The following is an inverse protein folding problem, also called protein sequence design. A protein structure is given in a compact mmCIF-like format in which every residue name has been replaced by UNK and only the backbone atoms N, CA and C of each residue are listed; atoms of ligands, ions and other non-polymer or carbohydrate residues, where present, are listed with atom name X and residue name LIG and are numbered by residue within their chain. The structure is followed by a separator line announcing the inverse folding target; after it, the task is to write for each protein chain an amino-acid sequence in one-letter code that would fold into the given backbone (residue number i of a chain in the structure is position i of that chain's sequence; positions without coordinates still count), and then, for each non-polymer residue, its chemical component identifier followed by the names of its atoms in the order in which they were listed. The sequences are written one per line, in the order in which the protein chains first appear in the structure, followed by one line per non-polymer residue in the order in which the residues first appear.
data_IF_606389233089
#
_entry.id   IF_606389233089
#
_cell.length_a   1.000
_cell.length_b   1.000
_cell.length_c   1.000
_cell.angle_alpha   90.00
_cell.angle_beta   90.00
_cell.angle_gamma   90.00
#
_symmetry.space_group_name_H-M   'P 1'
#
loop_
_entity.id
_entity.type
_entity.pdbx_description
1 polymer ?
#
# COMPACT_ATOMS: atom_id res chain seq x y z
N UNK A 1 -23.85 17.62 -2.30
CA UNK A 1 -23.14 16.19 -2.63
C UNK A 1 -21.85 16.37 -1.98
N UNK A 2 -21.76 16.43 -0.74
CA UNK A 2 -20.46 16.47 0.60
C UNK A 2 -19.46 15.17 0.28
N UNK A 3 -19.68 14.19 0.08
CA UNK A 3 -19.12 12.85 0.39
C UNK A 3 -17.86 12.86 -0.68
N UNK A 4 -18.66 13.10 -2.31
CA UNK A 4 -18.19 13.29 -3.53
C UNK A 4 -16.78 14.63 -3.40
N UNK A 5 -16.92 15.24 -2.04
CA UNK A 5 -15.74 16.42 -2.32
C UNK A 5 -15.07 16.10 -1.30
N UNK A 6 -15.38 14.84 -0.40
CA UNK A 6 -13.89 14.32 0.13
C UNK A 6 -13.02 13.44 -0.03
N UNK A 7 -13.30 12.59 -1.62
CA UNK A 7 -12.86 11.71 -2.30
C UNK A 7 -12.31 12.42 -3.58
N UNK A 8 -10.47 12.69 -3.75
CA UNK A 8 -9.67 13.08 -4.92
C UNK A 8 -9.19 11.92 -5.87
N UNK A 9 -10.22 11.87 -6.78
CA UNK A 9 -9.45 10.59 -8.46
C UNK A 9 -8.08 10.96 -8.61
N UNK A 10 -6.93 10.58 -8.83
CA UNK A 10 -6.03 10.52 -9.39
C UNK A 10 -5.19 9.49 -10.72
N UNK A 11 -4.75 9.87 -11.59
CA UNK A 11 -4.01 8.38 -12.40
C UNK A 11 -2.71 8.32 -11.95
N UNK A 12 -2.36 6.80 -11.34
CA UNK A 12 -1.01 6.66 -11.06
C UNK A 12 -1.21 5.55 -12.13
N UNK A 13 0.43 4.94 -12.61
CA UNK A 13 0.56 3.63 -12.70
C UNK A 13 2.00 2.92 -11.57
N UNK A 14 1.29 1.88 -11.11
CA UNK A 14 1.67 1.33 -9.85
C UNK A 14 3.66 1.08 -10.22
N UNK A 15 3.68 1.14 -11.50
CA UNK A 15 4.89 0.98 -12.16
C UNK A 15 5.90 2.01 -12.09
N UNK A 16 5.31 3.24 -12.18
CA UNK A 16 6.41 4.11 -12.09
C UNK A 16 6.89 4.45 -10.40
N UNK A 17 7.87 5.75 -10.54
CA UNK A 17 8.29 6.13 -9.48
C UNK A 17 7.45 7.47 -8.75
N UNK A 18 6.27 6.83 -7.50
CA UNK A 18 5.54 7.88 -7.38
C UNK A 18 5.96 8.57 -5.88
N UNK A 19 6.13 9.89 -5.89
CA UNK A 19 6.61 10.24 -4.77
C UNK A 19 5.25 10.64 -4.21
N UNK A 20 4.67 9.92 -3.16
CA UNK A 20 3.51 10.53 -2.50
C UNK A 20 3.94 11.21 -1.20
N UNK A 21 3.79 12.86 -1.80
CA UNK A 21 4.45 13.42 -0.60
C UNK A 21 3.25 13.63 0.69
N UNK A 22 1.94 13.61 0.82
CA UNK A 22 1.53 13.11 1.36
C UNK A 22 1.59 11.86 1.99
N UNK A 23 1.81 11.76 3.66
CA UNK A 23 1.54 11.08 3.96
C UNK A 23 -0.09 10.52 4.95
N UNK A 24 0.22 9.18 4.82
CA UNK A 24 -1.12 7.87 4.67
C UNK A 24 -1.37 7.63 5.87
N UNK A 25 -2.66 7.03 7.11
CA UNK A 25 -3.19 6.72 8.36
C UNK A 25 -3.29 5.22 8.06
N UNK A 26 -4.10 5.57 6.39
CA UNK A 26 -4.23 3.87 6.03
C UNK A 26 -4.10 4.05 3.91
N UNK A 27 -3.39 2.81 3.96
CA UNK A 27 -3.09 2.48 2.34
C UNK A 27 -4.02 1.14 1.89
N UNK A 28 -4.81 1.28 0.95
CA UNK A 28 -5.66 0.35 0.53
C UNK A 28 -5.07 -0.44 -0.74
N UNK A 29 -4.96 -1.51 -0.93
CA UNK A 29 -4.31 -2.20 -2.09
C UNK A 29 -4.53 -3.48 -2.03
N UNK A 30 -5.74 -4.03 -2.34
CA UNK A 30 -6.69 -5.21 -2.74
C UNK A 30 -6.77 -5.35 -4.00
N UNK A 31 -6.51 -7.03 -4.28
CA UNK A 31 -6.16 -7.68 -5.54
C UNK A 31 -5.77 -7.33 -6.68
N UNK A 32 -4.95 -6.12 -6.52
CA UNK A 32 -3.87 -5.37 -7.53
C UNK A 32 -2.28 -6.58 -7.47
N UNK A 33 -1.81 -6.64 -6.73
CA UNK A 33 -0.53 -7.00 -6.47
C UNK A 33 -0.42 -8.77 -6.94
N UNK A 34 -1.66 -9.20 -6.96
CA UNK A 34 -1.45 -10.43 -7.15
C UNK A 34 -1.43 -10.56 -9.04
N UNK A 35 -0.69 -9.49 -9.79
CA UNK A 35 -1.01 -9.42 -11.11
C UNK A 35 0.43 -8.87 -11.38
N UNK A 36 1.58 -8.76 -10.07
CA UNK A 36 2.51 -8.65 -9.71
C UNK A 36 3.96 -9.58 -10.09
N UNK A 37 4.92 -9.45 -10.42
CA UNK A 37 6.55 -10.41 -10.35
C UNK A 37 6.82 -9.93 -8.83
N UNK A 38 7.87 -10.56 -8.62
CA UNK A 38 8.38 -10.49 -6.69
C UNK A 38 9.07 -9.06 -7.15
N UNK A 39 9.51 -9.00 -7.97
CA UNK A 39 10.47 -7.36 -8.22
C UNK A 39 9.15 -6.35 -7.90
N UNK A 40 8.27 -6.45 -8.71
CA UNK A 40 7.54 -5.24 -8.48
C UNK A 40 6.75 -4.66 -7.75
N UNK A 41 6.22 -6.24 -7.30
CA UNK A 41 5.71 -6.00 -5.59
C UNK A 41 6.22 -5.50 -4.68
N UNK A 42 7.95 -5.90 -4.77
CA UNK A 42 8.78 -5.04 -3.45
C UNK A 42 8.83 -3.34 -3.90
N UNK A 43 8.53 -3.01 -5.29
CA UNK A 43 8.65 -1.72 -5.45
C UNK A 43 7.15 -1.22 -4.70
N UNK A 44 6.31 -1.50 -5.44
CA UNK A 44 4.96 -0.76 -4.99
C UNK A 44 4.61 -0.93 -3.58
N UNK A 45 5.33 -2.19 -2.49
CA UNK A 45 5.20 -2.18 -1.56
C UNK A 45 6.38 -1.07 -0.30
N UNK A 46 7.57 -0.92 -1.39
CA UNK A 46 8.19 0.51 -0.43
C UNK A 46 7.49 1.62 -0.43
N UNK A 47 7.04 1.97 -2.52
CA UNK A 47 5.87 3.08 -2.10
C UNK A 47 5.28 3.33 -0.87
N UNK A 48 4.00 2.05 -0.72
CA UNK A 48 3.18 2.42 0.55
C UNK A 48 3.61 2.28 1.31
N UNK A 49 5.15 1.66 2.03
CA UNK A 49 5.70 1.94 3.40
C UNK A 49 6.55 3.12 3.07
N UNK A 50 6.84 3.74 2.25
CA UNK A 50 7.41 5.40 2.41
C UNK A 50 6.09 6.70 2.38
N UNK A 51 5.17 5.88 1.68
CA UNK A 51 3.57 6.97 1.82
C UNK A 51 2.94 6.62 3.30
N UNK A 52 3.05 5.58 4.02
CA UNK A 52 2.46 5.56 5.35
C UNK A 52 3.36 6.54 6.53
N UNK A 53 2.63 6.97 6.99
CA UNK A 53 2.62 7.52 8.41
C UNK A 53 3.60 6.27 9.36
N UNK A 54 4.21 6.80 10.17
CA UNK A 54 4.64 5.94 11.63
C UNK A 54 3.21 5.19 12.37
N UNK A 55 3.35 3.94 12.31
CA UNK A 55 2.08 3.02 12.97
C UNK A 55 0.62 2.98 11.97
N UNK A 56 0.89 3.41 10.80
CA UNK A 56 -0.14 3.39 9.69
C UNK A 56 -0.29 2.09 9.06
N UNK A 57 -1.10 1.88 8.27
CA UNK A 57 -1.84 0.33 8.35
C UNK A 57 -1.84 0.25 6.32
N UNK A 58 -1.49 -1.26 6.10
CA UNK A 58 -1.05 -1.18 5.06
C UNK A 58 -2.49 -2.92 4.71
N UNK A 59 -3.51 -2.88 4.27
CA UNK A 59 -4.16 -3.44 3.93
C UNK A 59 -4.58 -4.14 2.14
N UNK A 60 -4.48 -5.58 2.23
CA UNK A 60 -4.48 -6.02 0.84
C UNK A 60 -5.55 -7.43 0.83
N UNK A 61 -5.04 -7.78 -0.62
CA UNK A 61 -6.23 -9.09 -0.55
C UNK A 61 -5.96 -10.60 0.24
N UNK A 62 -6.89 -10.96 0.54
CA UNK A 62 -6.86 -12.05 1.01
C UNK A 62 -5.72 -12.96 0.24
N UNK A 63 -5.70 -12.97 -1.03
CA UNK A 63 -4.52 -13.84 -2.11
C UNK A 63 -3.21 -13.33 -1.85
N UNK A 64 -3.08 -12.22 -1.20
CA UNK A 64 -2.18 -11.48 -1.42
C UNK A 64 -1.22 -11.73 -0.38
N UNK A 65 0.13 -11.80 -0.31
CA UNK A 65 1.09 -11.76 0.70
C UNK A 65 2.46 -10.48 0.38
N UNK A 66 2.88 -10.15 1.48
CA UNK A 66 4.36 -8.85 1.87
C UNK A 66 5.25 -9.83 2.35
N UNK A 67 4.73 -11.16 2.64
CA UNK A 67 6.39 -12.05 3.02
C UNK A 67 7.13 -11.91 2.26
N UNK A 68 8.74 -12.20 3.03
CA UNK A 68 10.20 -11.99 1.89
C UNK A 68 9.78 -10.83 1.25
N UNK A 69 9.36 -9.70 1.54
CA UNK A 69 9.93 -8.32 0.98
C UNK A 69 11.19 -7.78 1.37
N UNK A 70 11.15 -7.92 2.56
CA UNK A 70 12.50 -7.42 3.55
C UNK A 70 12.02 -5.87 3.85
N UNK A 71 10.59 -5.39 3.79
CA UNK A 71 9.91 -4.69 4.31
C UNK A 71 9.88 -5.18 5.81
N UNK A 72 9.95 -3.41 6.42
CA UNK A 72 9.67 -4.20 8.02
C UNK A 72 8.08 -3.65 8.83
N UNK A 73 7.16 -4.53 8.00
CA UNK A 73 5.90 -4.36 8.13
C UNK A 73 5.47 -5.32 9.51
N UNK A 74 5.10 -5.48 10.25
CA UNK A 74 4.14 -6.12 11.31
C UNK A 74 2.55 -6.73 10.71
N UNK A 75 3.04 -8.17 10.63
CA UNK A 75 1.44 -8.71 10.73
C UNK A 75 0.34 -8.35 11.40
N UNK A 76 -0.62 -7.84 11.75
CA UNK A 76 -1.69 -7.46 12.70
C UNK A 76 -2.41 -8.85 12.67
N UNK A 77 -3.80 -8.48 11.79
CA UNK A 77 -4.51 -10.15 11.62
C UNK A 77 -5.07 -9.49 9.49
N UNK A 78 -5.41 -10.69 9.10
CA UNK A 78 -6.96 -10.92 7.75
C UNK A 78 -6.01 -9.53 7.28
N UNK A 79 -5.13 -10.33 6.75
CA UNK A 79 -4.36 -9.44 6.14
C UNK A 79 -4.04 -7.83 5.77
N UNK A 80 -3.79 -7.21 6.68
CA UNK A 80 -3.82 -5.96 7.91
C UNK A 80 -2.25 -5.93 8.28
N UNK A 81 -1.45 -5.23 7.80
CA UNK A 81 -0.29 -4.79 8.27
C UNK A 81 -0.15 -3.19 8.63
N UNK A 82 1.02 -3.48 9.74
CA UNK A 82 1.18 -1.96 10.30
C UNK A 82 2.84 -1.44 9.88
N UNK A 83 2.82 -0.59 9.48
CA UNK A 83 4.24 0.02 9.55
C UNK A 83 4.81 0.54 10.82
N UNK A 84 6.24 -0.14 11.00
CA UNK A 84 7.22 -0.25 12.62
C UNK A 84 8.58 0.76 11.78
#
# INVERSE_FOLDING_TARGET
NFLKQMVSFRFFNLKDDIDLHKKFDLVLCRNVMIYFDKKMRNHVLDIFYKALKPEGHLLIGHSESIYNSGINFEFIKSATYKKR
#
